data_IF_158022462254
#
_entry.id   IF_158022462254
#
_cell.length_a   1.000
_cell.length_b   1.000
_cell.length_c   1.000
_cell.angle_alpha   90.00
_cell.angle_beta   90.00
_cell.angle_gamma   90.00
#
_symmetry.space_group_name_H-M   'P 1'
#
loop_
_entity.id
_entity.type
_entity.pdbx_description
1 polymer ?
#
# COMPACT_ATOMS: atom_id res chain seq x y z
N UNK A 1 -38.57 26.69 -13.93
CA UNK A 1 -37.23 26.70 -13.55
C UNK A 1 -36.17 26.60 -12.25
N UNK A 2 -36.25 26.81 -11.10
CA UNK A 2 -35.81 26.40 -9.99
C UNK A 2 -35.59 24.68 -9.68
N UNK A 3 -36.71 23.95 -10.04
CA UNK A 3 -36.91 22.87 -9.72
C UNK A 3 -35.95 21.84 -10.73
N UNK A 4 -35.35 22.02 -12.28
CA UNK A 4 -34.76 21.81 -12.87
C UNK A 4 -33.12 22.05 -12.70
N UNK A 5 -33.28 23.31 -12.35
CA UNK A 5 -31.57 23.55 -11.65
C UNK A 5 -31.52 22.93 -10.72
N UNK A 6 -32.19 22.44 -9.56
CA UNK A 6 -31.96 21.66 -8.36
C UNK A 6 -31.59 19.92 -8.69
N UNK A 7 -32.43 19.13 -10.15
CA UNK A 7 -32.24 18.26 -10.39
C UNK A 7 -30.74 18.47 -11.11
N UNK A 8 -30.56 19.16 -11.96
CA UNK A 8 -29.12 18.84 -12.84
C UNK A 8 -27.61 18.77 -11.77
N UNK A 9 -27.77 19.72 -10.82
CA UNK A 9 -27.06 19.81 -9.55
C UNK A 9 -26.70 18.54 -8.64
N UNK A 10 -27.92 18.25 -8.50
CA UNK A 10 -27.70 16.42 -7.88
C UNK A 10 -27.37 15.59 -8.62
N UNK A 11 -27.56 15.64 -10.21
CA UNK A 11 -26.48 14.73 -11.03
C UNK A 11 -25.02 14.92 -11.40
N UNK A 12 -24.83 16.21 -11.38
CA UNK A 12 -23.37 16.93 -11.24
C UNK A 12 -22.80 16.72 -10.30
N UNK A 13 -23.71 16.21 -9.12
CA UNK A 13 -22.57 16.31 -7.87
C UNK A 13 -22.30 14.77 -7.88
N UNK A 14 -23.34 13.94 -8.21
CA UNK A 14 -23.01 12.20 -8.15
C UNK A 14 -21.88 12.44 -9.40
N UNK A 15 -22.13 12.83 -10.62
CA UNK A 15 -20.96 12.37 -11.09
C UNK A 15 -19.50 12.93 -10.96
N UNK A 16 -19.49 13.78 -10.21
CA UNK A 16 -18.29 14.04 -9.25
C UNK A 16 -18.24 13.65 -8.24
N UNK A 17 -18.90 12.67 -7.81
CA UNK A 17 -18.24 11.36 -6.91
C UNK A 17 -18.09 10.61 -7.31
N UNK A 18 -18.87 10.17 -8.67
CA UNK A 18 -18.04 9.01 -9.30
C UNK A 18 -17.08 8.93 -9.76
N UNK A 19 -16.61 10.36 -10.73
CA UNK A 19 -15.36 10.03 -11.00
C UNK A 19 -14.43 10.79 -10.25
N UNK A 20 -14.46 11.00 -8.62
CA UNK A 20 -13.78 10.94 -7.94
C UNK A 20 -13.24 9.78 -7.34
N UNK A 21 -13.99 8.63 -7.36
CA UNK A 21 -13.84 7.01 -6.88
C UNK A 21 -13.75 6.33 -8.15
N UNK A 22 -13.87 6.49 -8.88
CA UNK A 22 -12.86 5.79 -10.50
C UNK A 22 -11.64 6.69 -10.74
N UNK A 23 -11.26 7.87 -10.89
CA UNK A 23 -9.74 8.60 -11.25
C UNK A 23 -8.95 8.75 -10.30
N UNK A 24 -10.09 8.58 -8.68
CA UNK A 24 -8.77 9.16 -7.85
C UNK A 24 -7.91 7.97 -6.81
N UNK A 25 -9.16 6.77 -6.80
CA UNK A 25 -8.33 5.98 -6.14
C UNK A 25 -6.95 5.02 -6.13
N UNK A 26 -5.93 5.90 -5.49
CA UNK A 26 -5.03 4.59 -5.56
C UNK A 26 -5.03 3.12 -5.64
N UNK A 27 -4.79 2.53 -6.66
CA UNK A 27 -4.72 1.08 -6.44
C UNK A 27 -3.51 0.41 -6.53
N UNK A 28 -3.24 -0.52 -5.98
CA UNK A 28 -2.30 -1.20 -5.34
C UNK A 28 -2.21 -2.61 -6.18
N UNK A 29 -1.22 -3.39 -6.22
CA UNK A 29 -1.27 -4.91 -6.94
C UNK A 29 0.07 -5.14 -6.07
N UNK A 30 -0.30 -6.67 -5.75
CA UNK A 30 1.02 -7.56 -5.34
C UNK A 30 2.17 -7.61 -6.20
N UNK A 31 3.23 -7.45 -6.40
CA UNK A 31 4.45 -7.20 -6.73
C UNK A 31 5.41 -7.75 -6.21
N UNK A 32 5.67 -8.77 -5.22
CA UNK A 32 6.62 -9.76 -5.12
C UNK A 32 6.81 -10.34 -3.64
N UNK A 33 6.64 -11.61 -2.72
CA UNK A 33 6.57 -12.23 -1.61
C UNK A 33 8.06 -12.53 -1.23
N UNK A 34 8.60 -12.12 0.19
CA UNK A 34 9.49 -12.67 1.12
C UNK A 34 9.22 -13.42 1.96
N UNK A 35 9.35 -14.47 1.87
CA UNK A 35 9.18 -15.91 2.78
C UNK A 35 10.73 -15.65 3.96
N UNK A 36 10.14 -15.79 5.64
CA UNK A 36 10.81 -16.14 6.57
C UNK A 36 12.01 -17.14 6.39
N UNK A 37 12.90 -17.16 7.04
CA UNK A 37 13.68 -18.16 7.32
C UNK A 37 13.25 -19.52 7.84
N UNK A 38 12.36 -19.61 8.76
CA UNK A 38 11.58 -20.62 9.06
C UNK A 38 9.82 -21.02 7.99
N UNK A 39 9.78 -20.33 7.07
CA UNK A 39 8.89 -20.38 6.48
C UNK A 39 7.06 -20.11 6.94
N UNK A 40 6.92 -19.61 8.07
CA UNK A 40 6.10 -19.51 8.41
C UNK A 40 4.98 -17.86 8.39
N UNK A 41 5.85 -16.95 7.85
CA UNK A 41 5.68 -15.74 7.77
C UNK A 41 5.97 -15.48 6.10
N UNK A 42 5.11 -14.72 5.46
CA UNK A 42 5.79 -13.63 4.27
C UNK A 42 5.14 -12.65 4.59
N UNK A 43 6.55 -11.51 3.66
CA UNK A 43 6.00 -10.39 3.51
C UNK A 43 5.88 -10.22 2.12
N UNK A 44 4.62 -9.27 2.16
CA UNK A 44 4.02 -9.48 0.50
C UNK A 44 4.12 -7.84 0.02
N UNK A 45 5.12 -7.18 -1.15
CA UNK A 45 5.26 -6.30 -1.59
C UNK A 45 4.22 -5.54 -2.45
N UNK A 46 3.58 -4.76 -1.75
CA UNK A 46 2.34 -3.96 -3.00
C UNK A 46 3.05 -2.61 -3.54
N UNK A 47 2.74 -2.69 -4.74
CA UNK A 47 3.22 -1.49 -5.68
C UNK A 47 2.21 -1.03 -6.01
N UNK A 48 1.87 0.63 -6.16
CA UNK A 48 1.33 1.58 -6.81
C UNK A 48 0.90 1.26 -8.09
N UNK A 49 -0.26 0.53 -8.76
CA UNK A 49 -0.62 0.63 -9.94
C UNK A 49 -1.54 1.85 -10.50
N UNK A 50 -0.76 1.90 -11.55
CA UNK A 50 -0.50 3.51 -12.26
C UNK A 50 -2.21 2.79 -13.62
N UNK A 51 -3.05 3.54 -13.09
CA UNK A 51 -3.69 3.25 -14.24
C UNK A 51 -3.44 5.04 -15.84
N UNK A 52 -2.85 5.99 -14.88
CA UNK A 52 -2.99 7.38 -15.50
C UNK A 52 -1.75 8.30 -15.25
N UNK A 53 -0.65 8.06 -14.11
CA UNK A 53 -0.09 8.87 -14.14
C UNK A 53 0.77 9.70 -15.11
N UNK A 54 0.18 11.25 -15.47
CA UNK A 54 0.95 12.08 -16.07
C UNK A 54 2.31 12.63 -15.90
N UNK A 55 2.96 12.02 -14.93
CA UNK A 55 4.49 12.12 -14.37
C UNK A 55 5.20 11.39 -15.14
N UNK A 56 6.29 11.67 -16.18
CA UNK A 56 7.17 11.51 -16.74
C UNK A 56 8.21 10.32 -16.40
N UNK A 57 7.99 9.74 -15.01
CA UNK A 57 9.05 9.09 -14.65
C UNK A 57 8.37 7.37 -14.84
N UNK A 58 8.34 6.65 -15.60
CA UNK A 58 7.99 5.81 -16.03
C UNK A 58 8.84 4.41 -15.24
N UNK A 59 9.72 4.69 -14.78
CA UNK A 59 10.69 4.07 -13.53
C UNK A 59 10.16 3.15 -12.71
N UNK A 60 10.16 2.10 -12.58
CA UNK A 60 9.51 1.40 -11.99
C UNK A 60 10.33 1.65 -9.83
N UNK A 61 11.00 1.80 -9.82
CA UNK A 61 11.84 2.46 -8.62
C UNK A 61 11.03 3.75 -8.07
N UNK A 62 11.01 4.12 -8.56
CA UNK A 62 9.85 5.65 -7.93
C UNK A 62 8.75 5.69 -7.71
N UNK A 63 7.93 3.85 -7.78
CA UNK A 63 6.36 4.00 -7.52
C UNK A 63 6.18 3.64 -5.85
N UNK A 64 5.22 4.30 -5.67
CA UNK A 64 4.82 3.84 -4.00
C UNK A 64 4.73 2.91 -3.98
N UNK A 65 5.29 1.70 -3.05
CA UNK A 65 4.67 0.34 -2.67
C UNK A 65 4.63 0.68 -0.68
N UNK A 66 3.73 -0.42 -0.30
CA UNK A 66 3.62 -0.90 0.98
C UNK A 66 3.89 -2.12 1.31
N UNK A 67 4.07 -2.47 2.34
CA UNK A 67 4.04 -3.82 3.05
C UNK A 67 2.86 -4.77 3.56
N UNK A 68 2.57 -6.00 3.07
CA UNK A 68 1.74 -7.01 4.69
C UNK A 68 2.69 -7.57 4.87
N UNK A 69 2.24 -8.38 6.25
CA UNK A 69 3.06 -9.65 6.77
C UNK A 69 1.80 -10.66 6.90
N UNK A 70 1.90 -11.75 6.74
CA UNK A 70 0.89 -12.75 6.58
C UNK A 70 1.33 -13.80 7.33
N UNK A 71 0.41 -14.53 7.78
CA UNK A 71 0.88 -16.06 8.12
C UNK A 71 0.87 -17.42 7.03
N UNK A 72 1.06 -17.94 7.09
CA UNK A 72 1.31 -19.78 6.34
C UNK A 72 -0.16 -19.88 6.06
N UNK A 73 -1.46 -19.35 6.84
CA UNK A 73 -2.42 -19.70 6.35
C UNK A 73 -3.51 -18.30 6.02
N UNK A 74 -2.26 -17.68 5.25
CA UNK A 74 -2.49 -16.33 4.36
C UNK A 74 -3.46 -15.77 5.51
N UNK A 75 -3.55 -15.85 6.29
CA UNK A 75 -4.29 -14.49 7.43
C UNK A 75 -2.93 -13.16 7.75
N UNK A 76 -3.30 -11.71 7.31
CA UNK A 76 -2.65 -10.83 7.50
C UNK A 76 -2.65 -10.37 9.01
N UNK A 77 -1.10 -10.82 9.13
CA UNK A 77 -1.01 -10.10 10.82
C UNK A 77 -1.06 -8.84 11.14
N UNK A 78 -0.14 -7.98 10.22
CA UNK A 78 0.07 -6.43 9.77
C UNK A 78 -0.17 -5.60 8.37
N UNK A 79 -0.57 -4.88 8.48
CA UNK A 79 -0.75 -4.12 7.34
C UNK A 79 -0.88 -2.72 7.60
N UNK A 80 -0.27 -1.68 6.38
CA UNK A 80 -1.20 -0.05 6.98
C UNK A 80 -1.97 0.01 7.00
N UNK A 81 -2.24 1.15 7.95
CA UNK A 81 -4.13 1.91 7.94
C UNK A 81 -4.29 3.04 7.83
N UNK A 82 -5.40 3.35 7.67
CA UNK A 82 -5.44 4.62 7.11
C UNK A 82 -4.84 5.87 8.16
N UNK A 83 -4.17 5.58 8.98
CA UNK A 83 -3.51 7.15 9.53
C UNK A 83 -2.16 6.87 9.58
N UNK A 84 -1.55 5.97 9.29
CA UNK A 84 0.06 5.53 8.88
C UNK A 84 0.02 4.33 7.96
N UNK A 85 0.23 5.43 6.82
CA UNK A 85 0.06 4.36 5.25
C UNK A 85 1.66 3.77 5.17
N UNK A 86 2.44 3.84 6.11
CA UNK A 86 3.30 3.14 6.01
C UNK A 86 4.28 2.81 4.14
N UNK A 87 3.90 3.93 3.57
CA UNK A 87 4.58 3.80 1.99
C UNK A 87 5.98 4.25 1.84
N UNK A 88 6.33 3.89 1.19
CA UNK A 88 7.72 3.79 0.77
C UNK A 88 8.03 4.08 -0.82
N UNK A 89 8.87 4.41 -1.07
CA UNK A 89 9.85 4.22 -2.73
C UNK A 89 10.51 2.83 -2.89
N UNK A 90 9.29 2.00 -3.99
CA UNK A 90 9.98 0.72 -4.06
C UNK A 90 11.26 0.48 -4.59
N UNK A 91 12.46 1.33 -5.23
CA UNK A 91 13.83 1.64 -5.27
C UNK A 91 14.28 1.66 -4.10
N UNK A 92 13.58 1.65 -2.33
CA UNK A 92 14.63 1.63 -1.57
C UNK A 92 14.15 0.09 -1.02
N UNK A 93 13.43 -0.60 -1.59
CA UNK A 93 13.56 -1.90 -0.95
C UNK A 93 14.56 -2.68 -0.81
N UNK A 94 14.27 -3.31 0.23
CA UNK A 94 15.56 -3.91 0.89
C UNK A 94 15.20 -5.10 2.12
N UNK A 95 14.77 -6.37 1.89
CA UNK A 95 14.30 -6.86 2.74
C UNK A 95 15.29 -7.99 3.35
N UNK A 96 15.32 -7.62 5.00
CA UNK A 96 15.96 -8.15 5.88
C UNK A 96 15.96 -8.66 6.96
N UNK A 97 15.76 -10.19 7.49
CA UNK A 97 15.23 -10.43 8.66
C UNK A 97 15.65 -11.05 9.69
N UNK A 98 15.91 -10.41 10.50
CA UNK A 98 16.29 -9.78 11.98
C UNK A 98 16.11 -11.14 12.69
N UNK A 99 16.12 -13.01 12.94
CA UNK A 99 15.68 -13.24 13.96
C UNK A 99 16.11 -13.72 15.16
N UNK A 100 16.77 -12.79 15.33
CA UNK A 100 17.58 -12.70 17.20
C UNK A 100 16.67 -11.62 17.13
N UNK A 101 16.58 -10.22 16.98
CA UNK A 101 16.01 -9.31 17.26
C UNK A 101 14.47 -9.59 17.26
N UNK A 102 14.06 -10.69 16.32
CA UNK A 102 12.30 -10.62 15.47
C UNK A 102 11.99 -9.62 15.08
N UNK A 103 12.65 -9.54 14.26
CA UNK A 103 12.13 -8.00 13.31
C UNK A 103 12.47 -8.23 11.50
N UNK A 104 11.33 -8.10 10.94
CA UNK A 104 12.02 -7.76 9.41
C UNK A 104 12.09 -6.23 9.18
N UNK A 105 13.03 -6.05 8.53
CA UNK A 105 13.47 -4.44 7.77
C UNK A 105 12.81 -4.83 6.67
N UNK A 106 12.14 -4.02 5.87
CA UNK A 106 11.64 -3.82 4.25
C UNK A 106 12.23 -2.55 3.52
N UNK A 107 13.04 -1.53 4.39
CA UNK A 107 13.68 -0.56 3.90
C UNK A 107 15.04 -0.20 5.12
N UNK A 108 15.70 0.87 4.69
CA UNK A 108 16.65 1.11 5.23
C UNK A 108 15.87 1.81 6.98
N UNK A 109 15.28 2.56 6.92
CA UNK A 109 14.55 3.13 8.12
C UNK A 109 13.23 2.16 8.42
N UNK A 110 12.46 1.40 7.80
CA UNK A 110 11.22 0.91 8.21
C UNK A 110 10.97 -0.46 8.63
N UNK A 111 10.46 -0.94 9.70
CA UNK A 111 10.31 -2.23 10.22
C UNK A 111 9.23 -2.73 10.45
N UNK A 112 8.94 -4.47 10.84
CA UNK A 112 8.10 -4.63 11.88
C UNK A 112 8.52 -5.53 12.60
N UNK A 113 8.08 -5.08 13.95
CA UNK A 113 8.27 -5.93 15.16
C UNK A 113 7.35 -7.17 14.79
N UNK A 114 8.37 -8.22 14.76
CA UNK A 114 7.51 -9.84 14.80
C UNK A 114 6.78 -10.29 16.36
N UNK A 115 7.32 -9.69 17.24
CA UNK A 115 6.71 -10.19 18.41
C UNK A 115 5.50 -9.09 19.15
N UNK A 116 5.44 -7.48 18.46
CA UNK A 116 4.15 -7.31 18.98
C UNK A 116 3.41 -6.66 17.90
N UNK A 117 3.85 -7.10 16.72
CA UNK A 117 2.80 -7.47 15.50
C UNK A 117 2.68 -5.69 15.16
N UNK A 118 4.05 -4.76 15.14
CA UNK A 118 3.46 -3.84 15.10
C UNK A 118 4.69 -3.21 13.53
N UNK A 119 4.16 -2.49 12.82
CA UNK A 119 4.82 -1.21 11.84
C UNK A 119 5.66 -0.16 12.44
N UNK A 120 6.86 -0.12 12.35
CA UNK A 120 7.73 1.77 12.64
C UNK A 120 7.91 2.35 11.29
N UNK A 121 7.75 3.07 10.99
CA UNK A 121 7.86 3.51 9.27
C UNK A 121 8.25 5.38 9.85
N UNK A 122 9.31 5.66 9.08
CA UNK A 122 9.79 6.98 9.92
C UNK A 122 9.40 8.06 8.21
#
# INVERSE_FOLDING_TARGET
>A
MKRITIIISILLLGLAILCYYIFLKKEFSEYKTFTSPDKNLKLIVYIESNPYSLSFNSDLEYRMAYVELIDKNNKTLVKPSLFSNCNFVIGDLNVSWDTINKVVYYNKFDSIDLKQMKMTCN
#
